data_IF_153006197484
#
_entry.id   IF_153006197484
#
_cell.length_a   1.000
_cell.length_b   1.000
_cell.length_c   1.000
_cell.angle_alpha   90.00
_cell.angle_beta   90.00
_cell.angle_gamma   90.00
#
_symmetry.space_group_name_H-M   'P 1'
#
loop_
_entity.id
_entity.type
_entity.pdbx_description
1 polymer ?
#
# COMPACT_ATOMS: atom_id res chain seq x y z
N UNK A 1 1.82 23.45 -2.61
CA UNK A 1 1.89 21.96 -2.69
C UNK A 1 1.29 21.14 -4.15
N UNK A 2 2.65 20.77 -4.62
CA UNK A 2 2.10 19.66 -5.53
C UNK A 2 2.29 18.42 -5.20
N UNK A 3 1.25 17.41 -5.53
CA UNK A 3 1.52 16.26 -5.87
C UNK A 3 2.38 15.44 -6.30
N UNK A 4 3.12 14.70 -5.40
CA UNK A 4 4.59 13.72 -5.86
C UNK A 4 3.93 12.85 -6.77
N UNK A 5 4.69 13.35 -8.16
CA UNK A 5 3.93 12.43 -9.46
C UNK A 5 4.66 10.65 -9.58
N UNK A 6 6.10 10.62 -8.85
CA UNK A 6 5.80 9.29 -8.44
C UNK A 6 5.40 8.50 -7.81
N UNK A 7 4.98 8.88 -6.49
CA UNK A 7 4.10 8.39 -5.36
C UNK A 7 2.95 8.60 -5.84
N UNK A 8 2.10 9.17 -6.46
CA UNK A 8 0.86 9.25 -6.89
C UNK A 8 0.98 8.20 -7.87
N UNK A 9 2.21 7.65 -8.56
CA UNK A 9 2.00 6.35 -9.55
C UNK A 9 1.84 4.81 -8.61
N UNK A 10 2.74 4.94 -7.71
CA UNK A 10 3.08 4.36 -6.97
C UNK A 10 1.52 3.50 -5.97
N UNK A 11 1.10 4.54 -5.86
CA UNK A 11 -0.26 4.80 -5.08
C UNK A 11 -1.59 3.96 -5.70
N UNK A 12 -1.25 4.05 -6.83
CA UNK A 12 -2.06 3.36 -8.20
C UNK A 12 -1.75 2.55 -8.68
N UNK A 13 -0.18 1.90 -8.93
CA UNK A 13 -0.21 0.36 -8.37
C UNK A 13 -0.64 -0.06 -7.72
N UNK A 14 -0.11 0.20 -5.96
CA UNK A 14 -1.29 -0.62 -4.92
C UNK A 14 -2.33 -0.68 -5.22
N UNK A 15 -3.17 0.78 -5.40
CA UNK A 15 -4.52 0.32 -5.99
C UNK A 15 -4.92 -1.15 -6.90
N UNK A 16 -4.14 -1.24 -7.86
CA UNK A 16 -4.58 -1.92 -9.09
C UNK A 16 -3.78 -3.38 -8.25
N UNK A 17 -2.75 -3.89 -7.36
CA UNK A 17 -2.80 -4.87 -6.92
C UNK A 17 -3.48 -5.41 -5.71
N UNK A 18 -3.95 -4.06 -5.21
CA UNK A 18 -4.88 -4.56 -4.09
C UNK A 18 -6.49 -5.36 -4.85
N UNK A 19 -6.75 -4.33 -5.45
CA UNK A 19 -7.50 -4.99 -6.75
C UNK A 19 -7.55 -6.22 -7.76
N UNK A 20 -6.07 -6.64 -7.77
CA UNK A 20 -6.12 -7.68 -8.45
C UNK A 20 -6.79 -8.85 -8.56
N UNK A 21 -7.84 -9.65 -9.05
CA UNK A 21 -8.50 -10.53 -8.77
C UNK A 21 -7.08 -11.59 -9.10
N UNK A 22 -7.22 -12.24 -7.62
CA UNK A 22 -6.19 -13.13 -7.33
C UNK A 22 -6.96 -14.63 -7.99
N UNK A 23 -7.24 -14.80 -9.11
CA UNK A 23 -7.58 -16.11 -9.47
C UNK A 23 -7.26 -17.56 -8.59
N UNK A 24 -7.40 -17.75 -7.60
CA UNK A 24 -6.93 -18.92 -6.53
C UNK A 24 -5.91 -19.16 -6.46
N UNK A 25 -5.17 -18.30 -5.94
CA UNK A 25 -4.18 -18.40 -4.73
C UNK A 25 -4.73 -19.16 -3.35
N UNK A 26 -4.53 -20.71 -3.56
CA UNK A 26 -4.78 -21.15 -2.22
C UNK A 26 -3.51 -20.68 -1.34
N UNK A 27 -3.66 -20.19 -0.29
CA UNK A 27 -2.78 -19.93 0.95
C UNK A 27 -3.23 -18.96 1.89
N UNK A 28 -3.69 -19.96 2.92
CA UNK A 28 -3.75 -19.78 4.47
C UNK A 28 -2.21 -20.29 4.95
N UNK A 29 -1.10 -18.99 4.94
CA UNK A 29 0.06 -19.62 5.25
C UNK A 29 -0.55 -19.22 6.90
N UNK A 30 -1.16 -20.33 7.98
CA UNK A 30 -1.08 -20.18 9.08
C UNK A 30 0.60 -19.16 9.98
N UNK A 31 0.23 -18.21 10.46
CA UNK A 31 1.39 -17.89 10.78
C UNK A 31 1.98 -18.21 12.26
N UNK A 32 1.55 -19.37 12.26
CA UNK A 32 1.38 -19.60 13.79
C UNK A 32 2.55 -20.96 13.81
N UNK A 33 3.52 -21.19 13.22
CA UNK A 33 4.39 -22.51 12.84
C UNK A 33 6.03 -21.62 13.21
N UNK A 34 6.30 -20.03 13.38
CA UNK A 34 7.51 -19.92 13.05
C UNK A 34 8.54 -20.21 14.25
N UNK A 35 8.61 -21.77 14.30
CA UNK A 35 9.54 -22.69 15.02
C UNK A 35 9.98 -23.51 15.02
N UNK A 36 10.85 -23.59 13.71
CA UNK A 36 11.59 -24.74 13.18
C UNK A 36 11.72 -24.33 11.69
N UNK A 37 13.21 -23.98 11.57
CA UNK A 37 13.97 -24.16 10.54
C UNK A 37 14.01 -25.45 9.71
N UNK A 38 12.84 -26.04 8.89
CA UNK A 38 12.21 -26.92 8.40
C UNK A 38 13.13 -27.14 7.09
N UNK A 39 14.38 -27.76 7.10
CA UNK A 39 15.04 -28.20 5.69
C UNK A 39 14.21 -28.93 4.32
N UNK A 40 13.06 -29.29 4.58
CA UNK A 40 12.13 -29.97 3.54
C UNK A 40 11.64 -28.74 2.24
N UNK A 41 11.51 -27.20 2.59
CA UNK A 41 11.37 -26.72 1.75
C UNK A 41 11.55 -26.74 -0.02
N UNK A 42 10.37 -27.56 -0.54
CA UNK A 42 10.25 -28.10 -1.99
C UNK A 42 10.17 -26.35 -2.60
N UNK A 43 10.63 -26.49 -3.82
CA UNK A 43 10.85 -24.89 -5.02
C UNK A 43 9.73 -24.80 -5.32
N UNK A 44 8.55 -25.11 -4.98
CA UNK A 44 7.30 -24.44 -5.32
C UNK A 44 6.78 -23.72 -4.04
N UNK A 45 7.57 -23.29 -2.59
CA UNK A 45 7.26 -22.27 -2.00
C UNK A 45 7.67 -20.89 -2.42
N UNK A 46 8.91 -21.24 -3.53
CA UNK A 46 8.87 -19.92 -4.08
C UNK A 46 7.99 -19.51 -5.79
N UNK A 47 7.52 -20.83 -6.09
CA UNK A 47 6.82 -20.18 -7.59
C UNK A 47 5.65 -19.54 -6.63
N UNK A 48 4.93 -19.97 -5.45
CA UNK A 48 3.97 -19.06 -4.53
C UNK A 48 4.56 -17.37 -4.46
N UNK A 49 5.39 -17.34 -3.99
CA UNK A 49 5.76 -15.95 -4.16
C UNK A 49 5.85 -14.85 -5.34
N UNK A 50 5.85 -15.78 -6.55
CA UNK A 50 5.72 -15.11 -8.08
C UNK A 50 4.54 -13.85 -8.02
N UNK A 51 3.96 -14.27 -7.21
CA UNK A 51 2.61 -13.05 -6.92
C UNK A 51 2.43 -12.31 -5.60
N UNK A 52 3.63 -12.27 -4.92
CA UNK A 52 3.85 -11.55 -4.11
C UNK A 52 4.91 -10.24 -4.47
N UNK A 53 4.42 -8.98 -4.42
CA UNK A 53 4.92 -7.50 -4.64
C UNK A 53 5.40 -7.31 -3.36
N UNK A 54 6.87 -7.64 -3.07
CA UNK A 54 7.35 -7.16 -1.66
C UNK A 54 7.45 -5.69 -1.59
N UNK A 55 7.45 -4.88 -2.82
CA UNK A 55 7.08 -2.92 -2.66
C UNK A 55 6.24 -2.96 -2.72
N UNK A 56 4.58 -3.21 -2.62
CA UNK A 56 3.35 -2.88 -2.46
C UNK A 56 3.01 -3.54 -0.90
N UNK A 57 3.65 -4.74 -1.00
CA UNK A 57 3.58 -4.81 1.07
C UNK A 57 4.02 -3.98 1.68
N UNK A 58 5.43 -3.49 1.39
CA UNK A 58 5.96 -2.48 2.25
C UNK A 58 5.12 -0.97 2.22
N UNK A 59 4.57 -0.78 0.82
CA UNK A 59 3.88 0.72 0.77
C UNK A 59 2.51 0.45 1.53
N UNK A 60 1.82 -0.57 1.81
CA UNK A 60 0.58 -0.74 2.52
C UNK A 60 1.04 -0.98 3.64
N UNK A 61 1.86 -1.20 4.54
CA UNK A 61 2.40 -0.78 5.91
C UNK A 61 2.56 0.35 5.75
N UNK A 62 3.85 1.35 5.52
CA UNK A 62 4.12 2.87 5.29
C UNK A 62 2.08 3.23 5.60
N UNK A 63 1.36 3.10 4.53
CA UNK A 63 0.34 3.47 4.70
C UNK A 63 -0.61 3.10 5.49
N UNK A 64 -0.54 2.40 6.24
CA UNK A 64 -1.33 1.68 7.90
C UNK A 64 -0.49 2.28 8.85
N UNK A 65 0.76 2.74 8.62
CA UNK A 65 1.16 4.06 9.69
C UNK A 65 1.26 5.07 10.22
N UNK A 66 0.85 5.57 8.60
CA UNK A 66 0.79 7.02 8.54
C UNK A 66 -0.83 7.57 9.69
N UNK A 67 -0.47 8.64 10.34
CA UNK A 67 -1.08 8.92 11.24
C UNK A 67 -2.57 9.94 10.56
N UNK A 68 -3.81 9.43 11.20
CA UNK A 68 -4.74 10.38 10.59
C UNK A 68 -4.82 11.62 10.54
N UNK A 69 -4.68 12.61 10.08
CA UNK A 69 -5.77 11.87 8.96
C UNK A 69 -5.33 11.86 7.30
N UNK A 70 -4.01 11.89 6.78
CA UNK A 70 -3.13 11.30 5.80
C UNK A 70 -3.66 9.93 5.64
N UNK A 71 -3.74 9.52 6.33
CA UNK A 71 -3.84 7.36 6.17
C UNK A 71 -5.36 7.75 5.62
N UNK A 72 -6.62 8.17 6.31
CA UNK A 72 -7.57 8.13 5.74
C UNK A 72 -8.00 8.51 4.25
N UNK A 73 -7.37 9.98 4.04
CA UNK A 73 -7.21 10.77 2.46
C UNK A 73 -6.56 9.68 2.02
N UNK A 74 -5.48 8.56 2.11
CA UNK A 74 -5.00 7.76 1.13
C UNK A 74 -6.03 6.82 0.30
N UNK A 75 -6.54 5.90 1.64
CA UNK A 75 -7.83 5.27 1.87
C UNK A 75 -9.06 5.53 1.36
N UNK A 76 -9.29 6.67 1.75
CA UNK A 76 -10.72 7.25 0.72
C UNK A 76 -10.63 7.56 -1.09
N UNK A 77 -9.19 7.93 -1.37
CA UNK A 77 -9.08 7.82 -2.72
C UNK A 77 -8.37 6.56 -3.63
N UNK A 78 -7.42 5.56 -2.92
CA UNK A 78 -6.61 4.92 -3.29
C UNK A 78 -7.17 3.29 -2.68
N UNK A 79 -8.06 3.22 -1.65
CA UNK A 79 -8.09 2.28 -0.43
C UNK A 79 -9.59 1.21 -0.82
N UNK A 80 -10.67 1.49 -1.77
CA UNK A 80 -11.66 0.73 -2.45
C UNK A 80 -11.85 0.12 -3.21
N UNK A 81 -12.90 -0.72 -3.92
CA UNK A 81 -12.85 -1.86 -5.13
C UNK A 81 -12.71 -1.18 -5.62
N UNK A 82 -13.83 -0.10 -6.04
CA UNK A 82 -12.93 0.95 -7.41
C UNK A 82 -12.60 2.22 -7.51
N UNK A 83 -12.31 2.97 -8.73
CA UNK A 83 -11.49 4.02 -8.62
C UNK A 83 -12.06 4.89 -8.45
N UNK A 84 -12.41 6.10 -7.33
CA UNK A 84 -13.79 6.88 -6.97
C UNK A 84 -12.76 8.35 -7.38
N UNK A 85 -13.38 9.19 -7.87
CA UNK A 85 -12.45 10.69 -7.88
C UNK A 85 -12.66 11.38 -6.81
N UNK A 86 -12.33 12.43 -6.62
CA UNK A 86 -11.00 13.32 -5.58
C UNK A 86 -12.73 13.97 -5.03
N UNK A 87 -13.63 14.14 -5.51
CA UNK A 87 -14.24 14.64 -5.17
C UNK A 87 -15.48 13.86 -4.19
N UNK A 88 -15.39 13.06 -4.93
CA UNK A 88 -16.37 11.26 -4.43
C UNK A 88 -15.67 10.88 -2.77
N UNK A 89 -14.44 11.11 -2.80
CA UNK A 89 -13.37 10.77 -2.03
C UNK A 89 -13.62 12.02 -0.99
N UNK A 90 -13.66 13.16 -0.83
CA UNK A 90 -13.73 14.02 0.11
C UNK A 90 -14.86 14.28 0.60
N UNK A 91 -16.00 13.68 -0.10
CA UNK A 91 -17.41 13.83 0.08
C UNK A 91 -17.77 12.38 1.23
N UNK A 92 -17.05 11.57 1.20
CA UNK A 92 -16.85 10.11 2.25
C UNK A 92 -15.85 10.44 3.11
N UNK A 93 -15.26 11.34 3.31
CA UNK A 93 -14.29 12.16 4.74
C UNK A 93 -15.35 13.16 5.14
N UNK A 94 -16.10 13.94 4.79
CA UNK A 94 -17.20 15.14 5.02
C UNK A 94 -15.70 16.15 5.04
N UNK A 95 -14.78 16.24 4.38
CA UNK A 95 -13.73 17.43 4.03
C UNK A 95 -14.11 18.10 2.49
N UNK A 96 -13.97 19.32 2.20
CA UNK A 96 -13.62 20.25 1.27
C UNK A 96 -12.43 19.36 0.18
N UNK A 97 -12.61 19.53 -0.92
CA UNK A 97 -11.47 18.73 -2.12
C UNK A 97 -10.25 19.29 -1.73
N UNK A 98 -10.30 20.83 -1.34
CA UNK A 98 -8.96 21.43 -1.08
C UNK A 98 -8.15 20.67 -0.02
N UNK A 99 -8.98 20.16 1.00
CA UNK A 99 -8.18 19.61 2.54
C UNK A 99 -8.13 18.60 1.96
N UNK A 100 -9.07 17.54 1.19
CA UNK A 100 -8.36 15.88 0.91
C UNK A 100 -7.34 16.02 0.20
N UNK A 101 -6.76 17.06 -0.78
CA UNK A 101 -5.89 17.41 -2.12
C UNK A 101 -4.55 17.95 -0.54
N UNK A 102 -4.51 18.64 -0.18
CA UNK A 102 -3.62 19.06 0.85
C UNK A 102 -3.20 17.98 1.75
N UNK A 103 -4.00 16.89 2.19
CA UNK A 103 -3.41 15.43 3.08
C UNK A 103 -2.82 14.72 2.18
N UNK A 104 -3.53 14.29 0.96
CA UNK A 104 -2.57 13.70 -0.17
C UNK A 104 -1.18 14.20 -0.32
N UNK A 105 -1.05 15.43 -0.62
CA UNK A 105 0.65 15.66 -0.89
C UNK A 105 1.46 15.83 0.64
N UNK A 106 0.59 16.18 2.03
CA UNK A 106 1.65 15.76 3.04
C UNK A 106 1.57 13.59 3.54
N UNK A 107 0.88 13.59 2.80
CA UNK A 107 0.53 11.40 2.52
C UNK A 107 1.81 11.47 2.17
N UNK A 108 1.58 12.42 0.58
CA UNK A 108 2.97 12.01 -0.64
C UNK A 108 4.69 12.05 0.11
N UNK A 109 4.52 13.02 1.09
CA UNK A 109 5.94 13.65 1.20
C UNK A 109 5.96 12.33 2.68
N UNK A 110 5.58 11.86 3.14
CA UNK A 110 5.75 11.40 4.79
C UNK A 110 5.96 9.51 3.94
N UNK A 111 5.32 9.48 2.83
CA UNK A 111 5.61 8.16 2.18
C UNK A 111 7.28 7.78 1.40
N UNK A 112 7.20 9.17 1.25
CA UNK A 112 8.70 9.22 0.17
C UNK A 112 9.73 9.22 1.55
N UNK A 113 9.26 9.98 2.36
CA UNK A 113 10.81 10.02 3.15
C UNK A 113 10.85 8.45 4.10
N UNK A 114 9.84 7.70 4.19
CA UNK A 114 9.84 6.73 5.16
C UNK A 114 10.45 5.27 3.87
N UNK A 115 10.40 5.56 2.57
CA UNK A 115 10.55 5.02 1.51
C UNK A 115 12.55 5.12 1.08
N UNK A 116 12.70 6.65 1.82
CA UNK A 116 13.82 6.85 1.69
C UNK A 116 14.90 6.22 2.84
N UNK A 117 13.88 6.59 3.78
CA UNK A 117 14.90 5.68 5.08
C UNK A 117 15.03 4.67 4.91
N UNK A 118 14.27 3.58 4.28
CA UNK A 118 14.33 1.76 4.00
C UNK A 118 15.34 1.68 3.39
N UNK A 119 15.73 2.73 2.23
CA UNK A 119 16.42 2.26 1.31
C UNK A 119 17.70 2.49 1.61
N UNK A 120 18.53 3.88 2.52
CA UNK A 120 19.54 4.11 3.24
C UNK A 120 19.83 2.97 4.43
N UNK A 121 18.73 2.38 4.95
CA UNK A 121 19.20 1.13 5.89
C UNK A 121 19.58 -0.59 5.62
N UNK A 122 19.24 -0.28 4.33
CA UNK A 122 19.89 -1.23 3.25
C UNK A 122 21.11 -1.13 2.84
N UNK A 123 21.95 -0.12 2.93
CA UNK A 123 23.62 0.09 2.71
C UNK A 123 23.88 0.28 3.42
#
# INVERSE_FOLDING_TARGET
MNRIQWIKRLLTLWFQWRNRIRGRLHCPLAVDNCTGVDKTRCSNDLINASGIDFRMMQLERIIRELPSPLRDAVYALYGGREWIGMTRAANRLQINRRTLFRYLCAADQAIEAELEKTEKSRE
#
